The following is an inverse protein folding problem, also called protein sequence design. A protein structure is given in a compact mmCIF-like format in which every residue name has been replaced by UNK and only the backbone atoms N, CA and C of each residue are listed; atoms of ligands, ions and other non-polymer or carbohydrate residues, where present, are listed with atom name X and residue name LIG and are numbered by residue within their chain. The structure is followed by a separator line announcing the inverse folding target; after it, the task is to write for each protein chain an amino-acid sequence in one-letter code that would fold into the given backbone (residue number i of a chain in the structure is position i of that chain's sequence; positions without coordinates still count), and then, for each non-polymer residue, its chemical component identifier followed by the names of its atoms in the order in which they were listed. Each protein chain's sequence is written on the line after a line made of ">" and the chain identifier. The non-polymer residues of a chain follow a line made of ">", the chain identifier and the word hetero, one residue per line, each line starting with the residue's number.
data_IF_411696622805
#
_entry.id   IF_411696622805
#
_cell.length_a   1.000
_cell.length_b   1.000
_cell.length_c   1.000
_cell.angle_alpha   90.00
_cell.angle_beta   90.00
_cell.angle_gamma   90.00
#
_symmetry.space_group_name_H-M   'P 1'
#
loop_
_entity.id
_entity.type
_entity.pdbx_description
1 polymer ?
#
# COMPACT_ATOMS: atom_id res chain seq x y z
N UNK A 1 16.74 26.13 -6.31
CA UNK A 1 15.50 25.47 -6.52
C UNK A 1 14.05 24.90 -7.74
N UNK A 2 14.05 25.92 -8.49
CA UNK A 2 13.71 25.20 -9.95
C UNK A 2 14.75 23.65 -10.52
N UNK A 3 15.80 24.32 -10.33
CA UNK A 3 16.09 22.80 -10.58
C UNK A 3 16.26 21.18 -10.14
N UNK A 4 16.15 21.81 -8.84
CA UNK A 4 15.51 20.86 -7.64
C UNK A 4 14.11 20.11 -8.18
N UNK A 5 13.15 20.44 -8.52
CA UNK A 5 11.55 20.52 -8.80
C UNK A 5 11.89 19.76 -10.29
N UNK A 6 13.04 20.12 -11.04
CA UNK A 6 13.47 19.79 -12.76
C UNK A 6 13.55 18.80 -12.41
N UNK A 7 14.46 18.08 -11.25
CA UNK A 7 15.49 16.69 -11.01
C UNK A 7 14.00 15.67 -10.74
N UNK A 8 13.47 15.97 -9.77
CA UNK A 8 12.11 15.70 -8.88
C UNK A 8 11.57 15.51 -10.30
N UNK A 9 11.01 15.85 -11.33
CA UNK A 9 9.83 15.71 -12.19
C UNK A 9 10.70 14.89 -12.92
N UNK A 10 11.78 14.66 -13.49
CA UNK A 10 12.71 13.96 -14.69
C UNK A 10 12.50 12.64 -14.17
N UNK A 11 13.33 12.43 -12.52
CA UNK A 11 13.61 11.06 -12.19
C UNK A 11 12.09 10.67 -11.77
N UNK A 12 10.77 11.40 -11.22
CA UNK A 12 9.82 10.96 -11.20
C UNK A 12 8.92 10.34 -12.62
N UNK A 13 8.79 10.72 -13.20
CA UNK A 13 8.84 10.38 -14.72
C UNK A 13 9.04 9.15 -15.10
N UNK A 14 10.63 9.03 -15.05
CA UNK A 14 11.05 8.04 -15.18
C UNK A 14 10.61 6.69 -14.18
N UNK A 15 10.53 6.74 -12.89
CA UNK A 15 10.19 6.01 -11.90
C UNK A 15 8.47 5.37 -12.30
N UNK A 16 8.09 6.37 -12.60
CA UNK A 16 6.50 5.74 -13.12
C UNK A 16 6.63 5.13 -13.92
N UNK A 17 7.43 5.45 -14.94
CA UNK A 17 7.05 4.62 -16.31
C UNK A 17 7.99 3.35 -15.50
N UNK A 18 8.64 3.15 -15.27
CA UNK A 18 9.74 1.74 -14.37
C UNK A 18 8.19 0.94 -13.83
N UNK A 19 7.69 1.78 -12.62
CA UNK A 19 6.62 0.96 -11.75
C UNK A 19 5.15 0.65 -12.93
N UNK A 20 4.95 1.36 -13.94
CA UNK A 20 3.63 1.20 -14.49
C UNK A 20 4.32 -0.68 -15.14
N UNK A 21 5.28 -0.33 -15.82
CA UNK A 21 6.04 -2.03 -16.39
C UNK A 21 6.04 -2.63 -15.41
N UNK A 22 6.82 -2.40 -14.45
CA UNK A 22 6.40 -3.71 -12.96
C UNK A 22 5.06 -4.21 -12.87
N UNK A 23 4.10 -3.40 -12.30
CA UNK A 23 3.08 -3.44 -11.71
C UNK A 23 2.10 -4.50 -13.26
N UNK A 24 2.29 -4.11 -14.81
CA UNK A 24 1.56 -4.92 -15.64
C UNK A 24 2.27 -6.31 -16.16
N UNK A 25 3.49 -6.65 -15.51
CA UNK A 25 3.84 -7.49 -15.14
C UNK A 25 3.46 -8.75 -13.95
N UNK A 26 3.62 -7.92 -13.12
CA UNK A 26 2.85 -8.48 -11.58
C UNK A 26 0.93 -8.92 -11.82
N UNK A 27 0.52 -7.81 -12.52
CA UNK A 27 -0.94 -8.17 -13.09
C UNK A 27 -0.97 -9.69 -13.69
N UNK A 28 -0.27 -9.78 -14.91
CA UNK A 28 0.07 -10.74 -15.66
C UNK A 28 1.06 -12.16 -15.33
N UNK A 29 0.47 -12.19 -13.82
CA UNK A 29 1.87 -13.43 -13.47
C UNK A 29 2.98 -14.07 -14.15
N UNK A 30 3.61 -12.75 -14.12
CA UNK A 30 4.90 -12.99 -14.72
C UNK A 30 6.33 -12.20 -13.80
N UNK A 31 7.42 -13.35 -14.21
CA UNK A 31 8.57 -12.94 -13.12
C UNK A 31 9.08 -11.95 -13.40
N UNK A 32 9.39 -11.00 -12.38
CA UNK A 32 10.11 -10.05 -12.13
C UNK A 32 11.48 -10.26 -12.70
N UNK A 33 12.13 -8.66 -13.83
CA UNK A 33 13.70 -9.14 -14.27
C UNK A 33 14.60 -8.54 -13.07
N UNK A 34 15.49 -9.49 -12.42
CA UNK A 34 16.27 -8.82 -11.46
C UNK A 34 16.86 -7.82 -11.58
N UNK A 35 17.50 -7.20 -13.10
CA UNK A 35 18.20 -5.81 -13.33
C UNK A 35 16.89 -5.11 -13.28
N UNK A 36 15.67 -5.38 -13.89
CA UNK A 36 14.43 -3.88 -13.87
C UNK A 36 14.20 -3.70 -12.66
N UNK A 37 14.58 -4.59 -11.70
CA UNK A 37 14.23 -4.11 -10.00
C UNK A 37 15.43 -3.44 -9.54
N UNK A 38 16.30 -4.06 -9.88
CA UNK A 38 17.79 -2.75 -9.49
C UNK A 38 17.81 -1.55 -9.54
N UNK A 39 17.54 -1.39 -10.98
CA UNK A 39 17.03 0.41 -11.49
C UNK A 39 16.07 0.66 -11.23
N UNK A 40 14.84 0.52 -11.00
CA UNK A 40 13.33 0.97 -10.20
C UNK A 40 14.18 0.93 -8.65
N UNK A 41 14.69 0.49 -7.75
CA UNK A 41 15.16 0.48 -7.06
C UNK A 41 16.05 2.00 -6.67
N UNK A 42 16.94 2.07 -7.20
CA UNK A 42 17.68 2.98 -7.74
C UNK A 42 17.10 4.49 -7.78
N UNK A 43 16.03 3.94 -9.03
CA UNK A 43 14.96 5.56 -8.74
C UNK A 43 14.26 5.99 -7.61
N UNK A 44 13.99 4.96 -6.61
CA UNK A 44 12.89 5.37 -5.88
C UNK A 44 13.88 5.75 -4.52
N UNK A 45 15.27 5.22 -4.64
CA UNK A 45 16.07 5.83 -3.97
C UNK A 45 16.32 7.50 -4.02
N UNK A 46 16.97 7.32 -5.42
CA UNK A 46 17.07 8.89 -5.50
C UNK A 46 15.87 9.85 -5.63
N UNK A 47 14.46 9.11 -5.53
CA UNK A 47 13.67 9.98 -5.35
C UNK A 47 13.15 10.14 -4.02
N UNK A 48 13.12 9.34 -3.03
CA UNK A 48 13.38 9.47 -1.77
C UNK A 48 14.43 10.52 -1.42
N UNK A 49 15.88 10.96 -2.14
CA UNK A 49 16.76 11.84 -1.56
C UNK A 49 16.61 13.27 -2.08
N UNK A 50 15.93 13.08 -3.24
CA UNK A 50 15.62 14.72 -3.58
C UNK A 50 14.29 14.66 -2.57
N UNK A 51 13.19 14.02 -2.67
CA UNK A 51 12.59 14.64 -1.99
C UNK A 51 12.50 15.34 -0.13
N UNK A 52 13.60 14.46 0.13
CA UNK A 52 14.64 14.87 1.61
C UNK A 52 14.71 16.36 1.66
N UNK A 53 14.98 17.06 0.70
CA UNK A 53 15.12 18.15 0.38
C UNK A 53 14.63 18.95 0.15
N UNK A 54 12.77 19.00 0.15
CA UNK A 54 11.89 19.55 0.45
C UNK A 54 11.01 19.57 1.51
N UNK A 55 11.27 20.42 2.02
CA UNK A 55 10.67 21.07 3.11
C UNK A 55 9.17 21.45 2.89
N UNK A 56 8.34 19.79 3.19
CA UNK A 56 7.10 19.94 3.42
C UNK A 56 6.50 20.59 4.26
N UNK A 57 5.03 21.31 4.47
CA UNK A 57 4.62 21.79 5.00
C UNK A 57 3.87 20.80 5.79
N UNK A 58 4.18 20.50 7.58
CA UNK A 58 3.28 19.61 8.17
C UNK A 58 1.91 19.34 8.30
N UNK A 59 0.90 20.28 7.64
CA UNK A 59 -0.68 20.22 7.14
C UNK A 59 -0.52 19.10 6.04
N UNK A 60 0.22 19.42 4.96
CA UNK A 60 0.45 18.97 3.62
C UNK A 60 0.27 16.99 4.13
N UNK A 61 1.80 17.22 5.17
CA UNK A 61 2.12 15.55 5.02
C UNK A 61 1.11 14.66 6.33
N UNK A 62 0.70 15.87 6.83
CA UNK A 62 -0.88 15.44 7.70
C UNK A 62 -2.21 14.80 7.11
N UNK A 63 -2.42 15.78 5.77
CA UNK A 63 -3.10 15.46 4.87
C UNK A 63 -2.99 14.28 3.67
N UNK A 64 -2.17 13.96 3.44
CA UNK A 64 -1.65 13.22 2.93
C UNK A 64 -1.89 11.86 3.79
N UNK A 65 -1.34 11.88 4.71
CA UNK A 65 -1.20 10.52 5.66
C UNK A 65 -2.78 10.51 5.61
N UNK A 66 -3.39 11.12 5.74
CA UNK A 66 -5.06 10.55 6.30
C UNK A 66 -5.66 10.31 5.02
N UNK A 67 -4.97 10.34 3.59
CA UNK A 67 -5.83 10.35 2.50
C UNK A 67 -5.00 8.63 2.10
N UNK A 68 -3.67 8.49 2.55
CA UNK A 68 -3.28 7.31 2.45
C UNK A 68 -4.24 6.07 3.24
N UNK A 69 -4.56 6.69 4.35
CA UNK A 69 -5.11 5.38 5.68
C UNK A 69 -6.87 5.45 5.41
N UNK A 70 -6.96 6.65 4.64
CA UNK A 70 -8.34 6.22 4.13
C UNK A 70 -8.84 5.19 2.79
N UNK A 71 -7.47 5.24 1.92
CA UNK A 71 -7.54 4.23 1.13
C UNK A 71 -6.99 3.02 1.59
N UNK A 72 -6.58 2.64 2.23
CA UNK A 72 -5.72 1.44 3.72
C UNK A 72 -7.10 1.28 3.93
N UNK A 73 -8.21 1.77 4.67
CA UNK A 73 -9.38 1.88 5.00
C UNK A 73 -10.36 0.84 4.23
N UNK A 74 -10.63 1.25 3.23
CA UNK A 74 -11.34 0.75 1.85
C UNK A 74 -10.75 -0.36 1.12
N UNK A 75 -9.32 -0.66 1.45
CA UNK A 75 -8.95 -1.97 0.39
C UNK A 75 -9.26 -3.07 1.73
N UNK A 76 -8.85 -2.49 2.81
CA UNK A 76 -9.13 -3.67 4.42
C UNK A 76 -10.74 -3.94 4.26
N UNK A 77 -11.51 -3.19 3.48
CA UNK A 77 -12.82 -3.30 4.00
C UNK A 77 -13.29 -4.33 2.65
N UNK A 78 -12.80 -3.87 1.33
CA UNK A 78 -12.85 -4.85 0.16
C UNK A 78 -12.36 -6.12 0.73
N UNK A 79 -11.15 -6.42 1.07
CA UNK A 79 -10.79 -7.74 1.30
C UNK A 79 -11.21 -8.55 2.82
N UNK A 80 -12.06 -7.71 3.51
CA UNK A 80 -12.85 -8.10 4.40
C UNK A 80 -14.39 -8.94 3.74
N UNK A 81 -14.59 -8.07 3.16
CA UNK A 81 -15.74 -8.67 2.13
C UNK A 81 -15.33 -10.09 1.29
N UNK A 82 -14.54 -10.13 0.72
CA UNK A 82 -14.13 -11.10 -0.33
C UNK A 82 -13.70 -12.36 1.11
N UNK A 83 -12.91 -12.02 2.66
CA UNK A 83 -12.63 -12.76 3.34
C UNK A 83 -14.25 -13.93 3.94
N UNK A 84 -14.76 -12.69 3.87
CA UNK A 84 -16.45 -13.10 4.62
C UNK A 84 -16.83 -14.16 3.64
N UNK A 85 -17.43 -13.54 2.23
CA UNK A 85 -17.75 -14.83 1.39
C UNK A 85 -16.92 -16.21 1.52
N UNK A 86 -15.60 -16.15 1.58
CA UNK A 86 -14.82 -16.99 1.35
C UNK A 86 -15.41 -18.29 2.26
N UNK A 87 -15.25 -17.93 3.57
CA UNK A 87 -15.87 -17.71 4.69
C UNK A 87 -16.93 -18.92 4.54
N UNK A 88 -18.04 -18.50 3.85
CA UNK A 88 -19.38 -18.66 3.79
C UNK A 88 -19.32 -20.01 2.75
N UNK A 89 -18.35 -19.79 2.43
CA UNK A 89 -18.47 -21.08 1.34
C UNK A 89 -17.59 -22.40 1.81
N UNK A 90 -17.08 -21.96 3.04
CA UNK A 90 -16.13 -23.04 3.92
C UNK A 90 -14.96 -23.07 3.47
N UNK A 91 -14.31 -22.33 2.93
CA UNK A 91 -12.79 -22.43 2.60
C UNK A 91 -12.01 -21.85 3.68
N UNK A 92 -11.43 -22.15 4.28
CA UNK A 92 -10.32 -21.06 5.27
C UNK A 92 -9.87 -20.21 4.78
N UNK A 93 -9.53 -19.45 6.04
CA UNK A 93 -8.84 -17.83 5.95
C UNK A 93 -7.43 -18.30 5.24
N UNK A 94 -6.69 -19.03 5.89
CA UNK A 94 -5.01 -19.56 5.40
C UNK A 94 -5.19 -20.37 4.13
N UNK A 95 -6.23 -21.10 3.64
CA UNK A 95 -6.45 -21.24 2.18
C UNK A 95 -6.54 -19.67 1.12
N UNK A 96 -7.69 -19.33 1.64
CA UNK A 96 -7.90 -17.66 1.03
C UNK A 96 -6.94 -16.65 0.88
N UNK A 97 -5.78 -16.41 1.63
CA UNK A 97 -4.99 -16.24 2.18
C UNK A 97 -3.55 -16.30 0.80
N UNK A 98 -3.15 -18.07 1.13
CA UNK A 98 -2.30 -18.32 0.11
C UNK A 98 -2.88 -18.32 -0.85
N UNK A 99 -3.62 -18.02 -1.44
CA UNK A 99 -4.24 -17.76 -3.03
C UNK A 99 -4.36 -15.99 -3.46
N UNK A 100 -4.40 -15.32 -2.52
CA UNK A 100 -5.18 -13.79 -2.28
C UNK A 100 -3.69 -13.10 -2.63
N UNK A 101 -2.78 -13.53 -1.59
CA UNK A 101 -1.56 -12.56 -1.44
C UNK A 101 -0.76 -12.66 -3.09
N UNK A 102 -0.52 -11.45 -3.67
CA UNK A 102 0.33 -11.31 -4.83
C UNK A 102 -0.84 -11.70 -6.15
N UNK A 103 -1.80 -11.75 -6.29
CA UNK A 103 -2.90 -12.15 -7.01
C UNK A 103 -3.98 -10.53 -6.75
N UNK A 104 -3.99 -10.19 -5.96
CA UNK A 104 -5.12 -9.01 -5.99
C UNK A 104 -6.00 -8.40 -6.92
N UNK A 105 -4.55 -7.89 -8.08
CA UNK A 105 -4.92 -7.48 -9.20
C UNK A 105 -4.84 -8.42 -10.61
N UNK A 106 -4.95 -9.78 -10.33
CA UNK A 106 -4.99 -11.04 -11.34
C UNK A 106 -6.68 -10.78 -11.81
N UNK A 107 -6.63 -10.82 -13.31
CA UNK A 107 -8.11 -11.35 -13.70
C UNK A 107 -8.38 -12.56 -13.28
N UNK A 108 -9.86 -13.17 -13.56
CA UNK A 108 -10.27 -14.34 -12.83
C UNK A 108 -9.89 -15.25 -11.72
N UNK A 109 -9.14 -14.23 -10.83
CA UNK A 109 -9.08 -14.88 -9.48
C UNK A 109 -10.42 -15.79 -8.83
N UNK A 110 -10.52 -16.62 -8.32
CA UNK A 110 -9.62 -17.30 -7.87
C UNK A 110 -8.92 -18.63 -8.96
N UNK A 111 -9.24 -18.05 -10.47
CA UNK A 111 -8.35 -18.77 -10.82
C UNK A 111 -8.89 -20.20 -11.64
N UNK A 112 -7.91 -21.10 -12.30
CA UNK A 112 -7.91 -22.11 -13.01
C UNK A 112 -6.89 -23.06 -11.52
N UNK A 113 -5.99 -22.75 -11.06
CA UNK A 113 -5.46 -22.93 -10.32
C UNK A 113 -5.42 -23.69 -8.90
N UNK A 114 -7.21 -23.05 -8.46
CA UNK A 114 -7.34 -23.59 -7.38
C UNK A 114 -8.69 -24.73 -7.77
N UNK A 115 -8.60 -26.11 -7.67
CA UNK A 115 -9.29 -26.98 -7.55
C UNK A 115 -10.42 -27.03 -6.06
N UNK A 116 -11.40 -27.71 -5.97
CA UNK A 116 -11.85 -27.98 -4.70
C UNK A 116 -13.56 -27.60 -4.88
N UNK A 117 -14.53 -28.19 -4.20
CA UNK A 117 -16.21 -27.91 -4.35
C UNK A 117 -16.19 -26.53 -3.74
N UNK A 118 -15.74 -26.37 -3.04
CA UNK A 118 -15.95 -24.89 -1.91
C UNK A 118 -15.30 -23.87 -3.14
N UNK A 119 -14.38 -23.71 -3.66
CA UNK A 119 -14.24 -22.64 -4.56
C UNK A 119 -14.71 -22.59 -5.59
N UNK A 120 -15.45 -23.92 -6.80
CA UNK A 120 -16.15 -23.66 -7.46
C UNK A 120 -17.91 -23.16 -7.41
N UNK A 121 -18.20 -23.62 -5.80
CA UNK A 121 -19.20 -22.70 -4.85
C UNK A 121 -19.12 -21.33 -4.92
N UNK A 122 -17.61 -20.82 -4.32
CA UNK A 122 -17.18 -19.17 -4.50
C UNK A 122 -17.68 -18.34 -5.58
N UNK A 123 -16.69 -19.54 -6.66
CA UNK A 123 -17.17 -18.72 -8.17
C UNK A 123 -18.44 -18.82 -8.45
N UNK A 124 -19.41 -19.66 -8.41
CA UNK A 124 -20.55 -20.17 -8.87
C UNK A 124 -21.86 -18.72 -8.49
N UNK A 125 -21.41 -18.71 -6.99
CA UNK A 125 -22.45 -17.93 -5.96
C UNK A 125 -22.06 -16.46 -6.10
N UNK A 126 -20.67 -16.22 -6.11
CA UNK A 126 -20.36 -15.03 -5.91
C UNK A 126 -19.34 -14.50 -6.70
N UNK A 127 -19.33 -15.10 -8.17
CA UNK A 127 -18.38 -14.44 -8.90
C UNK A 127 -18.21 -13.13 -9.56
N UNK A 128 -19.53 -12.51 -9.09
CA UNK A 128 -19.53 -11.17 -10.26
C UNK A 128 -19.29 -10.14 -8.72
N UNK A 129 -19.62 -11.08 -7.18
CA UNK A 129 -19.43 -10.02 -6.16
C UNK A 129 -17.88 -10.31 -6.38
N UNK A 130 -16.89 -10.60 -6.63
CA UNK A 130 -15.39 -11.08 -6.22
C UNK A 130 -14.74 -10.05 -7.62
N UNK A 131 -15.14 -10.04 -9.02
CA UNK A 131 -15.28 -9.50 -9.84
C UNK A 131 -15.13 -7.67 -9.63
N UNK A 132 -16.18 -7.43 -9.01
CA UNK A 132 -16.39 -5.71 -8.56
C UNK A 132 -15.40 -5.35 -6.83
N UNK A 133 -14.69 -6.50 -6.58
CA UNK A 133 -14.03 -6.09 -5.57
C UNK A 133 -12.51 -6.06 -6.18
N UNK A 134 -12.29 -7.13 -6.94
CA UNK A 134 -10.94 -6.97 -7.53
C UNK A 134 -10.84 -5.83 -8.84
N UNK A 135 -12.04 -5.46 -9.54
CA UNK A 135 -11.71 -4.55 -10.44
C UNK A 135 -11.62 -2.84 -8.91
N UNK A 136 -12.46 -3.06 -7.94
CA UNK A 136 -12.15 -1.29 -7.11
C UNK A 136 -10.87 -1.42 -6.87
N UNK A 137 -10.11 -2.64 -6.09
CA UNK A 137 -9.22 -2.93 -5.93
C UNK A 137 -8.02 -2.22 -6.63
N UNK A 138 -8.37 -3.01 -7.60
CA UNK A 138 -7.06 -2.56 -9.41
C UNK A 138 -7.46 -1.03 -9.41
N UNK A 139 -8.00 -0.50 -9.38
CA UNK A 139 -8.58 1.03 -9.79
C UNK A 139 -8.11 1.60 -8.44
N UNK A 140 -7.85 1.53 -7.23
CA UNK A 140 -7.00 1.73 -5.74
C UNK A 140 -5.38 1.82 -6.81
N UNK A 141 -4.97 0.63 -7.08
CA UNK A 141 -4.01 0.14 -7.46
C UNK A 141 -3.10 0.80 -8.28
N UNK A 142 -3.90 1.34 -9.34
CA UNK A 142 -3.70 2.56 -10.42
C UNK A 142 -3.76 3.64 -10.24
N UNK A 143 -4.82 4.12 -9.27
CA UNK A 143 -4.63 5.04 -8.68
C UNK A 143 -3.26 6.20 -7.86
N UNK A 144 -3.03 4.53 -7.08
CA UNK A 144 -1.51 4.75 -5.85
C UNK A 144 -0.36 4.78 -6.99
N UNK A 145 -0.36 4.19 -8.01
CA UNK A 145 0.97 3.03 -8.85
C UNK A 145 1.55 2.31 -8.15
N UNK A 146 1.39 1.79 -7.18
CA UNK A 146 1.57 0.83 -6.31
C UNK A 146 1.23 -0.38 -5.45
N UNK A 147 1.89 -1.63 -5.93
CA UNK A 147 0.96 -2.76 -5.41
C UNK A 147 0.37 -2.36 -3.85
N UNK A 148 -0.39 -3.73 -4.13
CA UNK A 148 -0.94 -3.82 -2.44
C UNK A 148 0.19 -4.02 -1.37
N UNK A 149 1.09 -5.04 -1.60
CA UNK A 149 2.43 -5.11 -0.81
C UNK A 149 2.76 -4.15 -0.32
N UNK A 150 3.44 -3.60 -1.32
CA UNK A 150 4.47 -1.88 -1.04
C UNK A 150 3.15 -1.25 -0.65
N UNK A 151 2.30 -1.01 -0.89
CA UNK A 151 1.32 0.11 -0.01
C UNK A 151 0.87 -0.28 1.65
N UNK A 152 1.00 -1.28 1.67
CA UNK A 152 0.66 -1.76 3.02
C UNK A 152 2.13 -1.98 4.10
N UNK A 153 3.10 -2.03 3.23
CA UNK A 153 4.98 -1.61 3.85
C UNK A 153 4.96 0.48 3.93
N UNK A 154 4.35 1.08 2.94
CA UNK A 154 4.27 2.42 3.56
C UNK A 154 3.22 2.40 4.44
N UNK A 155 1.98 2.27 4.74
CA UNK A 155 1.03 2.54 5.47
C UNK A 155 2.04 2.04 6.98
N UNK A 156 2.63 1.25 7.26
CA UNK A 156 3.05 0.65 8.11
C UNK A 156 4.53 1.23 8.89
N UNK A 157 5.18 1.75 7.88
CA UNK A 157 5.75 2.67 7.93
C UNK A 157 6.27 3.90 8.36
N UNK A 158 4.49 4.70 8.37
CA UNK A 158 3.80 5.72 8.41
C UNK A 158 3.38 5.38 9.83
N UNK A 159 2.49 4.67 10.06
CA UNK A 159 2.23 3.89 11.74
C UNK A 159 3.28 4.34 12.32
N UNK A 160 4.21 3.49 12.11
CA UNK A 160 5.46 3.70 13.11
C UNK A 160 6.11 4.86 13.47
N UNK A 161 6.48 6.08 12.34
CA UNK A 161 6.52 7.22 12.46
C UNK A 161 5.91 8.29 12.84
N UNK A 162 4.54 7.56 13.23
CA UNK A 162 3.21 8.65 13.69
C UNK A 162 3.45 8.43 15.33
N UNK A 163 3.91 6.74 15.49
CA UNK A 163 3.86 6.04 17.18
C UNK A 163 4.96 6.67 17.64
N UNK A 164 6.27 6.72 16.72
CA UNK A 164 7.45 7.54 17.47
C UNK A 164 7.09 8.82 17.65
N UNK A 165 6.85 9.63 17.06
CA UNK A 165 6.50 11.00 17.03
C UNK A 165 5.65 11.87 18.04
N UNK A 166 4.73 10.71 17.82
CA UNK A 166 3.90 11.04 19.32
C UNK A 166 4.63 10.77 20.67
N UNK A 167 5.21 9.56 20.39
CA UNK A 167 5.63 9.18 21.89
C UNK A 167 6.71 10.23 21.99
N UNK A 168 7.60 10.41 21.67
CA UNK A 168 8.37 11.77 21.56
C UNK A 168 8.03 13.24 21.86
N UNK A 169 6.84 13.38 21.48
CA UNK A 169 5.98 14.91 21.74
C UNK A 169 5.18 14.40 23.23
N UNK A 170 5.06 13.19 23.37
CA UNK A 170 4.90 13.25 24.82
C UNK A 170 5.72 13.16 25.94
N UNK A 171 6.71 12.69 25.69
CA UNK A 171 8.18 12.79 26.79
C UNK A 171 8.56 14.30 26.87
N UNK A 172 8.48 14.81 25.69
CA UNK A 172 8.43 16.37 25.83
C UNK A 172 7.92 17.30 26.85
N UNK A 173 6.55 17.02 26.48
CA UNK A 173 5.64 17.97 27.38
C UNK A 173 5.66 17.23 28.79
N UNK A 174 6.16 16.12 29.25
CA UNK A 174 6.39 15.24 30.40
C UNK A 174 7.56 16.43 30.85
N UNK A 175 8.39 16.54 30.24
CA UNK A 175 10.05 17.00 30.99
C UNK A 175 9.38 18.53 30.72
N UNK A 176 8.59 19.19 29.87
CA UNK A 176 8.03 20.71 30.35
C UNK A 176 7.90 20.38 31.76
N UNK A 177 6.55 19.83 31.96
CA UNK A 177 5.78 20.06 32.84
C UNK A 177 6.72 19.44 34.29
N UNK A 178 7.37 18.77 34.32
CA UNK A 178 8.13 18.55 35.20
C UNK A 178 9.04 19.94 35.64
N UNK A 179 9.52 21.00 34.69
CA UNK A 179 10.40 21.69 34.75
C UNK A 179 9.47 22.85 35.33
N UNK A 180 8.47 23.00 34.14
CA UNK A 180 7.60 24.21 34.99
C UNK A 180 6.79 24.00 36.59
N UNK A 181 6.68 23.01 37.21
CA UNK A 181 6.48 22.23 38.73
C UNK A 181 7.90 22.72 39.32
N UNK A 182 9.12 22.61 38.91
CA UNK A 182 10.27 22.82 39.37
C UNK A 182 10.54 24.34 40.09
N UNK A 183 10.06 25.56 38.74
CA UNK A 183 10.33 26.45 39.02
C UNK A 183 9.05 27.14 40.20
N UNK A 184 8.27 26.33 39.74
CA UNK A 184 7.01 27.30 41.22
C UNK A 184 6.74 26.56 42.10
N UNK A 185 8.13 25.86 42.73
CA UNK A 185 8.25 26.12 43.89
C UNK A 185 9.22 26.90 44.36
#
# INVERSE_FOLDING_TARGET
>A
MMDLFDEISVTFKAFSKSQDRRLARMAACQTLIPRSEASHLDLKIRLVELMGDVHLNQNRIEALSEHLFTLNRHVTSLEGRLMRTALDCGISRGQVLAHWTGRECTKDWPGTSVSGKNWKKLKDNYGDSLSEIQDKIRLVVDDMGLSIAEFREVIQTIQRGQREAARAKKEMVEANLRLVISIAK
#
